data_IF_589279156883
#
_entry.id   IF_589279156883
#
_cell.length_a   1.000
_cell.length_b   1.000
_cell.length_c   1.000
_cell.angle_alpha   90.00
_cell.angle_beta   90.00
_cell.angle_gamma   90.00
#
_symmetry.space_group_name_H-M   'P 1'
#
loop_
_entity.id
_entity.type
_entity.pdbx_description
1 polymer ?
#
# COMPACT_ATOMS: atom_id res chain seq x y z
N UNK A 1 9.98 -7.58 -76.77
CA UNK A 1 9.90 -8.39 -76.07
C UNK A 1 9.11 -7.88 -74.71
N UNK A 2 7.43 -8.35 -74.66
CA UNK A 2 6.62 -7.90 -74.06
C UNK A 2 6.78 -8.83 -72.72
N UNK A 3 6.23 -8.46 -70.97
CA UNK A 3 5.77 -9.11 -69.99
C UNK A 3 4.87 -8.43 -69.65
N UNK A 4 3.60 -8.78 -69.73
CA UNK A 4 2.53 -8.01 -68.99
C UNK A 4 1.98 -9.17 -68.11
N UNK A 5 1.98 -9.22 -66.87
CA UNK A 5 1.14 -9.52 -65.98
C UNK A 5 0.49 -8.78 -65.19
N UNK A 6 -1.17 -9.45 -65.79
CA UNK A 6 -2.51 -9.10 -64.90
C UNK A 6 -2.92 -10.06 -64.18
N UNK A 7 -3.21 -9.22 -62.93
CA UNK A 7 -3.85 -9.57 -61.87
C UNK A 7 -5.96 -9.22 -61.73
N UNK A 8 -6.05 -10.80 -62.11
CA UNK A 8 -7.56 -11.14 -62.71
C UNK A 8 -8.47 -10.74 -61.07
N UNK A 9 -9.74 -10.37 -61.74
CA UNK A 9 -10.64 -10.30 -60.31
C UNK A 9 -11.18 -11.95 -60.15
N UNK A 10 -11.71 -12.02 -58.89
CA UNK A 10 -12.28 -13.12 -58.87
C UNK A 10 -13.62 -13.13 -58.05
N UNK A 11 -14.60 -12.57 -58.42
CA UNK A 11 -15.90 -12.74 -57.77
C UNK A 11 -16.29 -14.19 -57.50
N UNK A 12 -16.28 -14.49 -56.30
CA UNK A 12 -17.59 -15.79 -55.87
C UNK A 12 -17.78 -15.28 -54.52
N UNK A 13 -19.36 -14.93 -54.47
CA UNK A 13 -20.41 -15.65 -54.28
C UNK A 13 -20.82 -15.70 -52.74
N UNK A 14 -21.25 -14.64 -51.78
CA UNK A 14 -22.66 -15.17 -51.72
C UNK A 14 -23.67 -16.21 -51.65
N UNK A 15 -23.22 -16.71 -50.30
CA UNK A 15 -24.54 -17.42 -49.39
C UNK A 15 -24.02 -17.51 -48.20
N UNK A 16 -24.61 -17.68 -47.05
CA UNK A 16 -24.77 -17.84 -45.56
C UNK A 16 -24.93 -16.70 -44.76
N UNK A 17 -26.02 -15.46 -45.13
CA UNK A 17 -26.64 -15.28 -44.42
C UNK A 17 -27.62 -15.73 -43.65
N UNK A 18 -27.63 -16.42 -42.54
CA UNK A 18 -27.72 -16.94 -41.78
C UNK A 18 -27.67 -17.56 -40.18
N UNK A 19 -26.61 -16.65 -39.75
CA UNK A 19 -26.44 -16.57 -38.51
C UNK A 19 -26.47 -15.19 -37.66
N UNK A 20 -27.47 -14.84 -37.93
CA UNK A 20 -28.33 -13.17 -37.04
C UNK A 20 -29.13 -13.38 -36.50
N UNK A 21 -30.02 -12.90 -35.43
CA UNK A 21 -31.26 -13.00 -34.74
C UNK A 21 -32.63 -14.14 -34.81
N UNK A 22 -31.86 -14.88 -33.96
CA UNK A 22 -32.70 -15.74 -32.96
C UNK A 22 -32.32 -15.79 -31.68
N UNK A 23 -32.56 -14.94 -30.86
CA UNK A 23 -33.17 -14.59 -29.55
C UNK A 23 -33.63 -13.22 -29.29
N UNK A 24 -34.60 -13.73 -29.25
CA UNK A 24 -35.89 -12.43 -28.42
C UNK A 24 -36.61 -13.24 -27.54
N UNK A 25 -36.18 -13.48 -26.52
CA UNK A 25 -37.05 -13.89 -25.28
C UNK A 25 -36.44 -12.98 -23.86
N UNK A 26 -37.86 -12.35 -23.30
CA UNK A 26 -37.79 -12.44 -21.74
C UNK A 26 -37.82 -11.04 -21.57
N UNK A 27 -38.45 -10.11 -21.56
CA UNK A 27 -38.90 -9.73 -20.79
C UNK A 27 -39.87 -9.93 -19.65
N UNK A 28 -39.77 -10.17 -18.04
CA UNK A 28 -40.25 -10.25 -17.07
C UNK A 28 -39.37 -9.72 -15.78
N UNK A 29 -39.13 -9.12 -14.86
CA UNK A 29 -39.66 -8.01 -14.17
C UNK A 29 -39.26 -8.32 -12.96
N UNK A 30 -39.82 -7.33 -12.25
CA UNK A 30 -39.38 -7.11 -10.41
C UNK A 30 -38.43 -6.38 -10.40
N UNK A 31 -38.32 -4.70 -10.33
CA UNK A 31 -37.80 -4.31 -9.79
C UNK A 31 -38.48 -4.53 -8.38
N UNK A 32 -37.26 -5.00 -7.36
CA UNK A 32 -37.61 -4.83 -6.01
C UNK A 32 -36.73 -3.50 -4.88
N UNK A 33 -37.43 -2.47 -4.95
CA UNK A 33 -36.69 -1.28 -4.16
C UNK A 33 -36.29 -1.65 -2.70
N UNK A 34 -34.75 -2.05 -2.47
CA UNK A 34 -34.46 -2.24 -1.23
C UNK A 34 -34.36 -0.93 -0.58
N UNK A 35 -35.29 -0.10 0.31
CA UNK A 35 -35.15 0.70 0.98
C UNK A 35 -34.09 0.33 2.39
N UNK A 36 -32.92 1.12 2.16
CA UNK A 36 -32.18 0.88 3.46
C UNK A 36 -32.99 1.86 4.72
N UNK A 37 -33.71 1.13 5.27
CA UNK A 37 -33.84 1.87 6.62
C UNK A 37 -32.21 1.67 7.30
N UNK A 38 -31.52 2.55 7.40
CA UNK A 38 -31.10 2.98 8.37
C UNK A 38 -31.59 4.04 9.48
N UNK A 39 -31.74 3.24 10.38
CA UNK A 39 -32.49 3.99 11.68
C UNK A 39 -31.11 5.37 11.94
N UNK A 40 -31.66 6.55 11.80
CA UNK A 40 -31.36 8.23 12.10
C UNK A 40 -31.01 8.11 13.33
N UNK A 41 -29.51 7.91 14.04
CA UNK A 41 -30.16 8.60 15.20
C UNK A 41 -29.36 9.98 15.26
N UNK A 42 -29.56 10.61 16.41
CA UNK A 42 -28.79 12.39 15.87
C UNK A 42 -27.73 12.74 16.33
N UNK A 43 -26.99 13.84 15.37
CA UNK A 43 -26.69 14.59 15.92
C UNK A 43 -25.77 14.87 16.78
N UNK A 44 -24.56 15.16 16.69
CA UNK A 44 -23.99 16.37 17.66
C UNK A 44 -22.68 16.58 16.77
N UNK A 45 -23.03 18.04 16.10
CA UNK A 45 -21.53 19.00 15.65
C UNK A 45 -20.24 19.38 15.96
N UNK A 46 -18.94 18.30 15.89
CA UNK A 46 -17.69 19.30 16.93
C UNK A 46 -16.64 19.53 15.53
N UNK A 47 -16.74 20.58 15.01
CA UNK A 47 -15.51 21.41 14.63
C UNK A 47 -14.42 21.50 15.34
N UNK A 48 -13.83 20.44 15.76
CA UNK A 48 -12.69 20.47 16.55
C UNK A 48 -11.41 19.91 15.45
N UNK A 49 -11.02 21.93 14.96
CA UNK A 49 -9.59 21.94 14.70
C UNK A 49 -8.35 21.36 16.48
N UNK A 50 -8.05 19.83 16.27
CA UNK A 50 -6.83 19.95 17.66
C UNK A 50 -5.62 19.47 16.99
N UNK A 51 -4.89 20.81 17.32
CA UNK A 51 -3.39 20.21 17.23
C UNK A 51 -3.43 19.60 18.38
N UNK A 52 -3.08 17.85 18.49
CA UNK A 52 -2.99 17.41 19.25
C UNK A 52 -1.50 17.14 19.53
N UNK A 53 -0.23 17.71 20.53
CA UNK A 53 0.62 17.26 20.63
C UNK A 53 1.00 15.82 21.49
N UNK A 54 0.75 14.56 21.14
CA UNK A 54 0.35 13.32 21.96
C UNK A 54 1.42 12.98 22.35
N UNK A 55 1.66 13.05 23.43
CA UNK A 55 2.81 11.94 24.29
C UNK A 55 2.73 10.51 24.49
N UNK A 56 2.54 9.83 23.67
CA UNK A 56 2.35 8.29 23.19
C UNK A 56 3.21 7.68 24.03
N UNK A 57 2.56 7.38 25.81
CA UNK A 57 3.87 6.24 26.31
C UNK A 57 2.71 4.70 25.85
N UNK A 58 3.21 4.19 24.73
CA UNK A 58 3.12 2.47 24.64
C UNK A 58 3.97 1.58 24.89
N UNK A 59 3.72 1.03 25.85
CA UNK A 59 4.67 0.25 26.91
C UNK A 59 5.12 -1.00 25.45
N UNK A 60 4.82 -1.11 24.21
CA UNK A 60 5.39 -2.28 24.07
C UNK A 60 6.19 -3.28 24.84
N UNK A 61 5.50 -4.08 24.77
CA UNK A 61 6.17 -5.60 25.35
C UNK A 61 7.03 -6.54 24.77
N UNK A 62 7.52 -5.73 23.14
CA UNK A 62 8.75 -5.95 22.49
C UNK A 62 10.50 -5.89 23.45
N UNK A 63 10.59 -7.17 23.62
CA UNK A 63 11.97 -6.86 24.29
C UNK A 63 13.52 -6.91 23.03
N UNK A 64 13.00 -7.19 21.76
CA UNK A 64 13.73 -6.46 20.71
C UNK A 64 14.61 -4.92 20.95
N UNK A 65 15.38 -4.93 20.84
CA UNK A 65 16.21 -3.45 19.89
C UNK A 65 15.18 -3.03 18.93
N UNK A 66 14.71 -1.74 18.86
CA UNK A 66 13.71 -1.08 18.30
C UNK A 66 14.42 -0.67 16.74
N UNK A 67 13.90 -0.99 15.87
CA UNK A 67 14.77 -1.15 14.77
C UNK A 67 13.79 0.52 13.88
N UNK A 68 15.41 1.21 14.47
CA UNK A 68 14.48 2.51 13.85
C UNK A 68 14.90 3.21 12.40
N UNK A 69 14.07 3.66 11.74
CA UNK A 69 14.57 3.96 10.00
C UNK A 69 14.39 5.49 9.90
N UNK A 70 15.48 6.05 9.49
CA UNK A 70 15.97 7.44 8.74
C UNK A 70 15.65 7.52 7.48
N UNK A 71 14.95 7.95 7.20
CA UNK A 71 14.37 8.99 5.82
C UNK A 71 14.21 10.28 5.09
N UNK A 72 14.76 9.63 3.43
CA UNK A 72 15.28 11.07 2.76
C UNK A 72 13.64 10.82 2.08
N UNK A 73 12.48 11.64 2.44
CA UNK A 73 10.99 11.64 1.37
C UNK A 73 11.18 12.93 0.43
N UNK A 74 10.76 12.18 -0.66
CA UNK A 74 11.06 13.71 -1.51
C UNK A 74 10.17 13.56 -2.44
N UNK A 75 9.56 15.21 -3.01
CA UNK A 75 8.69 15.37 -3.84
C UNK A 75 9.31 15.43 -5.22
N UNK A 76 8.89 14.79 -6.37
CA UNK A 76 9.24 15.02 -7.60
C UNK A 76 8.58 15.49 -8.38
N UNK A 77 9.04 15.62 -9.94
CA UNK A 77 8.20 16.47 -10.93
C UNK A 77 7.92 17.58 -10.60
N UNK A 78 7.81 18.45 -9.78
CA UNK A 78 7.50 19.62 -8.91
C UNK A 78 8.34 20.00 -7.84
N UNK A 79 7.66 20.97 -7.20
CA UNK A 79 7.03 21.70 -6.07
C UNK A 79 5.84 21.45 -5.23
N UNK A 80 5.29 21.14 -4.23
CA UNK A 80 4.42 20.77 -3.31
C UNK A 80 4.14 22.38 -2.52
N UNK A 81 3.77 22.63 -2.38
CA UNK A 81 3.15 24.14 -1.34
C UNK A 81 3.31 23.65 -0.15
N UNK A 82 3.94 24.81 0.77
CA UNK A 82 4.57 24.48 2.20
C UNK A 82 2.87 24.00 2.75
N UNK A 83 1.68 24.12 2.83
CA UNK A 83 0.70 23.33 3.44
C UNK A 83 0.71 22.16 3.27
N UNK A 84 0.78 21.39 1.68
CA UNK A 84 0.93 19.98 1.38
C UNK A 84 2.22 19.32 1.96
N UNK A 85 3.07 20.58 2.29
CA UNK A 85 4.37 19.64 2.69
C UNK A 85 4.03 19.16 4.67
N UNK A 86 3.24 20.50 4.89
CA UNK A 86 3.09 20.05 6.52
C UNK A 86 1.71 18.85 6.37
N UNK A 87 0.97 18.83 5.72
CA UNK A 87 -0.05 17.69 5.89
C UNK A 87 0.83 16.50 5.49
N UNK A 88 1.95 16.36 4.71
CA UNK A 88 2.40 15.00 4.23
C UNK A 88 3.52 14.78 5.39
N UNK A 89 3.97 15.68 5.81
CA UNK A 89 4.43 15.28 7.56
C UNK A 89 3.61 15.13 8.53
N UNK A 90 2.84 15.42 8.42
CA UNK A 90 1.66 15.35 9.91
C UNK A 90 1.35 13.90 9.63
N UNK A 91 1.25 13.40 8.28
CA UNK A 91 0.35 11.98 7.83
C UNK A 91 1.61 11.16 8.36
N UNK A 92 3.33 11.18 8.31
CA UNK A 92 4.31 10.68 8.53
C UNK A 92 3.87 9.77 9.70
N UNK A 93 3.96 10.66 11.26
CA UNK A 93 3.65 10.26 12.26
C UNK A 93 2.70 9.18 12.23
N UNK A 94 1.63 8.75 11.79
CA UNK A 94 0.29 7.92 11.31
C UNK A 94 1.16 6.57 10.45
N UNK A 95 1.92 7.22 9.47
CA UNK A 95 2.30 5.63 8.96
C UNK A 95 3.53 5.17 9.76
N UNK A 96 4.46 5.98 10.87
CA UNK A 96 5.11 5.29 11.89
C UNK A 96 4.43 5.13 12.91
N UNK A 97 3.10 4.94 13.17
CA UNK A 97 2.49 4.65 14.33
C UNK A 97 2.35 3.35 13.74
N UNK A 98 1.51 2.88 12.69
CA UNK A 98 1.28 1.90 11.59
C UNK A 98 2.71 0.57 11.75
N UNK A 99 4.02 1.03 11.57
CA UNK A 99 5.11 0.32 11.82
C UNK A 99 5.50 -0.35 12.83
N UNK A 100 5.36 0.90 14.00
CA UNK A 100 4.95 0.14 15.32
C UNK A 100 3.88 -0.35 15.25
N UNK A 101 2.72 -0.38 14.93
CA UNK A 101 1.91 -1.36 15.46
C UNK A 101 2.09 -3.07 14.89
N UNK A 102 2.63 -2.82 13.80
CA UNK A 102 2.42 -4.35 12.67
C UNK A 102 4.24 -4.81 13.61
N UNK A 103 4.95 -4.11 14.11
CA UNK A 103 6.15 -4.80 14.82
C UNK A 103 6.24 -5.18 16.37
N UNK A 104 5.21 -4.96 16.65
CA UNK A 104 4.79 -4.90 18.08
C UNK A 104 5.84 -4.40 18.64
N UNK A 105 6.03 -3.05 18.09
CA UNK A 105 6.66 -2.16 19.21
C UNK A 105 8.13 -2.04 18.60
N UNK A 106 8.36 -2.88 17.88
CA UNK A 106 10.11 -2.75 17.97
C UNK A 106 10.46 -2.41 16.69
N UNK A 107 9.71 -1.25 15.76
CA UNK A 107 10.28 -0.67 14.13
C UNK A 107 9.61 0.34 14.39
N UNK A 108 10.03 1.57 13.95
CA UNK A 108 9.56 3.09 13.82
C UNK A 108 10.06 3.61 13.01
N UNK A 109 9.47 4.98 12.03
CA UNK A 109 10.03 6.21 11.34
C UNK A 109 11.24 6.81 12.92
N UNK A 110 12.62 7.29 12.70
CA UNK A 110 12.77 8.37 13.84
C UNK A 110 12.96 9.35 12.87
N UNK A 111 13.14 9.54 11.79
CA UNK A 111 13.35 10.47 11.02
C UNK A 111 13.06 10.92 9.72
N UNK A 112 12.61 11.82 9.15
CA UNK A 112 12.52 11.92 7.81
C UNK A 112 12.95 13.38 7.00
N UNK A 113 13.48 13.77 6.63
CA UNK A 113 13.72 14.76 5.65
C UNK A 113 13.06 15.29 4.40
N UNK A 114 12.25 15.69 4.54
CA UNK A 114 11.34 15.84 3.64
C UNK A 114 11.57 17.14 2.77
N UNK A 115 12.16 16.72 1.45
CA UNK A 115 12.75 17.38 0.40
C UNK A 115 11.87 17.95 -0.76
N UNK A 116 11.71 19.39 -1.10
CA UNK A 116 10.34 19.62 -1.93
C UNK A 116 11.56 19.73 -3.42
N UNK A 117 10.83 18.87 -4.82
CA UNK A 117 11.61 19.41 -5.99
C UNK A 117 13.25 18.23 -5.63
N UNK A 118 12.83 17.13 -5.09
CA UNK A 118 14.14 16.60 -5.57
C UNK A 118 14.04 15.19 -6.36
N UNK A 119 15.40 15.14 -6.31
CA UNK A 119 15.46 13.26 -7.44
C UNK A 119 15.11 12.09 -6.81
N UNK A 120 15.05 10.96 -7.46
CA UNK A 120 14.65 9.71 -7.36
C UNK A 120 15.74 9.22 -6.71
N UNK A 121 17.11 9.40 -7.02
CA UNK A 121 18.49 9.08 -6.66
C UNK A 121 18.88 9.15 -5.10
N UNK A 122 18.03 10.29 -4.32
CA UNK A 122 18.32 10.60 -3.21
C UNK A 122 17.17 9.91 -2.50
N UNK A 123 16.52 9.10 -2.93
CA UNK A 123 14.92 9.16 -1.77
C UNK A 123 14.93 7.45 -1.49
N UNK A 124 14.66 7.56 -0.10
CA UNK A 124 14.01 6.22 0.67
C UNK A 124 12.69 6.46 0.06
N UNK A 125 11.69 7.53 0.13
CA UNK A 125 10.40 7.49 -0.22
C UNK A 125 10.00 8.53 -1.67
N UNK A 126 9.04 8.57 -2.33
CA UNK A 126 8.93 9.37 -3.41
C UNK A 126 7.65 9.86 -3.47
N UNK A 127 7.26 11.20 -3.34
CA UNK A 127 5.77 11.36 -4.24
C UNK A 127 5.74 11.93 -5.07
N UNK A 128 5.01 11.81 -6.32
CA UNK A 128 4.93 12.91 -7.18
C UNK A 128 3.94 14.06 -6.74
N UNK A 129 4.36 14.72 -7.74
CA UNK A 129 3.72 16.16 -7.57
C UNK A 129 2.32 15.98 -7.42
N UNK A 130 2.10 15.43 -8.44
CA UNK A 130 0.70 15.17 -8.73
C UNK A 130 -0.44 14.44 -7.97
N UNK A 131 0.41 13.68 -7.30
CA UNK A 131 -0.15 12.75 -6.00
C UNK A 131 -0.39 13.42 -4.33
N UNK A 132 0.76 14.87 -4.50
CA UNK A 132 0.99 15.69 -2.99
C UNK A 132 -0.37 15.28 -1.96
N UNK A 133 -1.80 15.46 -2.51
CA UNK A 133 -2.73 15.56 -1.48
C UNK A 133 -3.50 14.32 -1.80
N UNK A 134 -3.31 13.40 -2.54
CA UNK A 134 -3.73 11.90 -2.96
C UNK A 134 -3.06 10.85 -1.65
N UNK A 135 -4.07 9.90 -1.25
CA UNK A 135 -3.62 8.34 -0.84
C UNK A 135 -2.94 7.42 -1.60
N UNK A 136 -2.84 8.02 -3.15
CA UNK A 136 -2.44 7.12 -4.49
C UNK A 136 -2.01 7.40 -5.78
N UNK A 137 -1.34 6.61 -6.32
CA UNK A 137 -0.75 7.07 -7.34
C UNK A 137 -1.38 6.51 -8.80
N UNK A 138 -2.57 7.49 -9.26
CA UNK A 138 -3.10 7.68 -10.32
C UNK A 138 -3.92 6.01 -10.48
N UNK A 139 -3.99 5.74 -9.53
CA UNK A 139 -4.78 4.28 -9.51
C UNK A 139 -4.69 3.46 -8.85
N UNK A 140 -2.89 3.24 -8.88
CA UNK A 140 -2.13 2.61 -7.81
C UNK A 140 -2.06 3.14 -6.35
N UNK A 141 -1.93 2.44 -5.14
CA UNK A 141 -1.88 2.75 -3.66
C UNK A 141 -0.78 3.25 -3.58
N UNK A 142 0.51 2.44 -4.11
CA UNK A 142 1.96 2.53 -3.90
C UNK A 142 2.91 1.69 -4.61
N UNK A 143 3.86 1.67 -4.57
CA UNK A 143 4.89 0.66 -5.00
C UNK A 143 6.16 0.79 -4.31
N UNK A 144 6.66 -0.56 -4.36
CA UNK A 144 8.37 -0.32 -4.17
C UNK A 144 9.14 -0.64 -5.49
N UNK A 145 10.28 0.51 -5.73
CA UNK A 145 10.92 -0.02 -7.22
C UNK A 145 12.32 -0.11 -6.57
N UNK A 146 13.27 -0.26 -8.15
CA UNK A 146 14.61 -0.09 -7.61
C UNK A 146 15.05 1.16 -7.99
N UNK A 147 16.25 1.41 -7.31
CA UNK A 147 16.65 2.86 -7.49
C UNK A 147 16.79 3.66 -6.53
N UNK A 148 16.65 4.71 -5.86
CA UNK A 148 16.87 5.71 -4.52
C UNK A 148 18.22 5.46 -3.74
N UNK A 149 18.30 5.78 -2.91
CA UNK A 149 19.61 6.00 -1.98
C UNK A 149 19.88 5.18 -1.90
N UNK A 150 19.50 3.91 -1.40
CA UNK A 150 19.79 2.21 -1.27
C UNK A 150 19.90 1.30 -1.80
N UNK A 151 19.16 2.00 -3.05
CA UNK A 151 18.83 0.85 -3.96
C UNK A 151 17.67 0.26 -4.17
N UNK A 152 16.83 0.82 -3.42
CA UNK A 152 15.60 0.67 -3.37
C UNK A 152 14.51 2.03 -2.99
N UNK A 153 13.44 2.19 -3.69
CA UNK A 153 12.63 3.00 -2.69
C UNK A 153 11.09 2.70 -2.85
N UNK A 154 9.97 3.42 -2.00
CA UNK A 154 8.75 3.53 -1.93
C UNK A 154 8.44 4.37 -2.73
N UNK A 155 7.56 4.53 -4.26
CA UNK A 155 6.46 5.88 -4.50
C UNK A 155 4.79 5.23 -4.00
N UNK A 156 4.72 6.52 -3.65
CA UNK A 156 3.32 6.58 -2.77
C UNK A 156 2.60 8.10 -2.53
N UNK A 157 1.53 8.00 -2.68
CA UNK A 157 0.88 9.37 -2.55
C UNK A 157 1.42 10.28 -1.38
N UNK A 158 1.36 11.44 -1.35
CA UNK A 158 1.16 11.95 0.15
C UNK A 158 0.64 11.80 1.27
N UNK A 159 -0.54 11.60 0.84
CA UNK A 159 -1.32 11.12 2.08
C UNK A 159 -1.76 9.51 1.82
N UNK A 160 -1.03 8.79 1.36
CA UNK A 160 -0.97 7.36 1.65
C UNK A 160 -1.44 6.74 3.25
N UNK A 161 -2.28 5.87 2.98
CA UNK A 161 -2.55 5.52 4.70
C UNK A 161 -1.55 4.06 5.09
N UNK A 162 -1.54 3.99 6.39
CA UNK A 162 -0.18 3.26 7.23
C UNK A 162 -0.40 1.66 6.68
N UNK A 163 -1.98 1.29 6.07
CA UNK A 163 -1.63 -0.41 5.78
C UNK A 163 -0.80 -0.56 4.45
N UNK A 164 -1.31 0.68 3.39
CA UNK A 164 -0.58 0.73 1.78
C UNK A 164 0.83 0.97 2.21
N UNK A 165 1.53 2.17 3.36
CA UNK A 165 2.56 2.49 3.41
C UNK A 165 3.50 1.61 4.17
N UNK A 166 3.15 0.24 5.39
CA UNK A 166 3.29 -0.61 5.72
C UNK A 166 3.46 -1.80 4.96
N UNK A 167 3.19 -1.88 4.07
CA UNK A 167 3.38 -3.29 3.13
C UNK A 167 4.18 -2.66 2.24
N UNK A 168 4.69 -1.52 1.47
CA UNK A 168 4.95 -0.94 0.97
C UNK A 168 6.79 -0.87 1.49
N UNK A 169 7.10 -0.78 2.66
CA UNK A 169 7.91 -0.78 3.84
C UNK A 169 8.44 -1.96 3.96
N UNK A 170 7.81 -3.26 3.82
CA UNK A 170 8.17 -4.31 4.03
C UNK A 170 8.64 -4.78 2.76
N UNK A 171 8.48 -4.41 1.68
CA UNK A 171 8.95 -4.81 0.68
C UNK A 171 10.46 -4.09 0.17
N UNK A 172 10.67 -2.89 1.02
CA UNK A 172 11.71 -1.82 1.05
C UNK A 172 12.74 -2.30 1.84
N UNK A 173 12.61 -2.75 3.11
CA UNK A 173 13.08 -3.01 3.93
C UNK A 173 13.88 -4.27 3.95
N UNK A 174 13.02 -4.98 4.09
CA UNK A 174 13.00 -6.00 4.63
C UNK A 174 12.66 -7.69 3.48
N UNK A 175 12.11 -6.96 2.50
CA UNK A 175 12.37 -7.93 1.10
C UNK A 175 11.18 -9.05 1.06
N UNK A 176 10.10 -8.59 1.95
CA UNK A 176 8.96 -9.12 2.12
C UNK A 176 7.94 -9.45 1.05
N UNK A 177 7.19 -10.28 0.87
CA UNK A 177 7.19 -11.74 1.30
C UNK A 177 8.16 -12.74 0.83
N UNK A 178 9.27 -13.15 1.55
CA UNK A 178 10.20 -14.08 1.19
C UNK A 178 11.53 -13.64 0.46
N UNK A 179 12.15 -12.59 1.08
CA UNK A 179 13.35 -12.01 0.54
C UNK A 179 13.18 -11.63 -1.48
N UNK A 180 12.13 -12.11 -2.27
CA UNK A 180 11.70 -12.06 -3.34
C UNK A 180 10.78 -10.68 -3.61
N UNK A 181 10.27 -10.68 -2.64
CA UNK A 181 9.37 -9.09 -2.62
C UNK A 181 8.06 -9.39 -3.56
N UNK A 182 7.44 -10.79 -3.29
CA UNK A 182 6.68 -10.81 -3.93
C UNK A 182 5.40 -10.47 -3.49
N UNK A 183 4.09 -10.76 -4.21
CA UNK A 183 2.93 -9.98 -3.17
C UNK A 183 1.76 -11.10 -2.55
N UNK A 184 1.66 -11.08 -1.80
CA UNK A 184 0.75 -11.88 -0.91
C UNK A 184 -1.01 -11.86 -1.37
N UNK A 185 -1.29 -11.61 -2.25
CA UNK A 185 -2.54 -11.45 -3.10
C UNK A 185 -3.11 -12.92 -2.96
N UNK A 186 -2.07 -14.11 -3.34
CA UNK A 186 -3.12 -15.39 -3.64
C UNK A 186 -3.51 -16.36 -2.53
N UNK A 187 -4.27 -17.18 -3.17
CA UNK A 187 -5.36 -18.42 -2.02
C UNK A 187 -6.33 -17.91 -1.80
N UNK A 188 -7.21 -17.07 -2.75
CA UNK A 188 -8.64 -16.54 -2.20
C UNK A 188 -9.37 -16.21 -1.05
N UNK A 189 -8.15 -15.75 -0.48
CA UNK A 189 -8.31 -15.70 1.17
C UNK A 189 -7.33 -14.32 1.32
N UNK A 190 -5.93 -14.45 0.91
CA UNK A 190 -5.16 -13.72 1.06
C UNK A 190 -4.28 -14.53 2.21
N UNK A 191 -3.18 -13.67 3.19
CA UNK A 191 -2.75 -13.98 4.18
C UNK A 191 -2.61 -12.74 5.13
N UNK A 192 -3.17 -13.27 6.78
CA UNK A 192 -3.87 -12.45 7.56
C UNK A 192 -2.55 -11.59 7.78
N UNK A 193 -1.68 -10.80 7.46
CA UNK A 193 -1.09 -9.72 7.10
C UNK A 193 -0.82 -8.43 6.55
N UNK A 194 -0.24 -7.78 6.61
CA UNK A 194 -0.12 -6.15 5.61
C UNK A 194 0.28 -6.55 4.49
N UNK A 195 1.28 -7.97 3.96
CA UNK A 195 2.09 -8.25 3.06
C UNK A 195 0.68 -8.31 2.07
N UNK A 196 -1.51 -8.50 2.24
CA UNK A 196 -2.02 -9.06 1.69
C UNK A 196 -3.15 -7.97 1.04
N UNK A 197 -2.43 -6.90 0.97
CA UNK A 197 -3.01 -5.51 0.82
C UNK A 197 -4.45 -5.92 -0.49
N UNK A 198 -5.20 -5.26 0.33
CA UNK A 198 -6.47 -5.68 -0.68
C UNK A 198 -7.45 -6.58 -1.22
N UNK A 199 -6.77 -7.93 -0.15
CA UNK A 199 -7.41 -9.06 0.16
C UNK A 199 -8.41 -9.24 1.23
N UNK A 200 -9.43 -10.07 1.16
CA UNK A 200 -10.66 -10.27 2.58
C UNK A 200 -9.55 -10.56 3.72
N UNK A 201 -8.61 -11.31 4.04
CA UNK A 201 -7.50 -11.45 4.90
C UNK A 201 -6.39 -10.96 5.60
N UNK A 202 -6.29 -9.91 4.65
CA UNK A 202 -5.11 -8.70 4.95
C UNK A 202 -5.71 -8.29 6.68
N UNK A 203 -4.20 -7.56 7.25
CA UNK A 203 -4.53 -7.34 8.30
C UNK A 203 -3.32 -6.43 9.41
N UNK A 204 -3.38 -5.30 9.42
CA UNK A 204 -2.34 -4.77 9.85
C UNK A 204 -1.58 -5.40 11.04
N UNK A 205 -0.66 -6.34 10.43
CA UNK A 205 0.33 -6.83 11.26
C UNK A 205 1.08 -8.12 10.80
N UNK A 206 2.08 -8.40 11.15
CA UNK A 206 2.90 -9.59 10.06
C UNK A 206 2.58 -10.69 9.94
N UNK A 207 2.16 -11.74 9.67
CA UNK A 207 2.34 -12.74 9.84
C UNK A 207 2.98 -13.57 9.92
N UNK A 208 3.14 -14.29 10.77
CA UNK A 208 3.93 -16.34 11.75
C UNK A 208 3.85 -17.47 11.62
N UNK A 209 4.59 -18.48 11.93
CA UNK A 209 4.40 -19.95 11.53
C UNK A 209 2.94 -20.07 11.81
N UNK A 210 2.10 -19.13 12.66
CA UNK A 210 1.05 -20.22 13.38
C UNK A 210 -0.31 -19.99 12.57
N UNK A 211 -0.42 -18.67 11.74
CA UNK A 211 -1.37 -18.14 10.41
C UNK A 211 -0.72 -18.36 9.21
N UNK A 212 0.60 -18.62 8.98
CA UNK A 212 1.05 -18.54 8.25
C UNK A 212 0.72 -19.83 7.07
N UNK A 213 -0.17 -19.56 5.80
CA UNK A 213 -0.44 -20.92 5.00
C UNK A 213 0.33 -20.97 3.88
N UNK A 214 1.89 -21.82 4.49
CA UNK A 214 2.53 -22.68 3.84
C UNK A 214 1.82 -23.45 2.23
N UNK A 215 1.14 -23.68 2.44
CA UNK A 215 0.54 -24.60 1.35
C UNK A 215 -0.44 -23.63 0.10
N UNK A 216 -0.37 -22.39 0.73
CA UNK A 216 -1.05 -21.23 0.27
C UNK A 216 -0.06 -20.43 -0.85
N UNK A 217 0.98 -20.27 0.18
CA UNK A 217 2.16 -19.03 0.22
C UNK A 217 3.51 -20.33 0.26
N UNK A 218 4.86 -19.99 -1.06
CA UNK A 218 5.88 -20.37 -1.49
C UNK A 218 6.69 -19.73 -0.43
N UNK A 219 6.40 -19.44 -0.01
CA UNK A 219 7.78 -18.11 0.93
C UNK A 219 7.85 -18.25 2.15
N UNK A 220 8.66 -18.14 3.42
CA UNK A 220 8.42 -18.32 4.78
C UNK A 220 7.63 -16.59 5.20
N UNK A 221 7.10 -17.29 6.25
CA UNK A 221 6.23 -16.22 7.20
C UNK A 221 6.84 -14.60 7.33
N UNK A 222 6.23 -13.83 7.92
CA UNK A 222 6.78 -12.45 8.02
C UNK A 222 7.85 -12.32 8.52
N UNK A 223 7.04 -12.87 10.24
CA UNK A 223 8.32 -13.34 11.72
C UNK A 223 9.14 -14.13 11.35
N UNK A 224 8.92 -14.87 10.69
CA UNK A 224 10.59 -15.80 10.05
C UNK A 224 11.23 -14.90 9.24
N UNK A 225 10.85 -14.24 8.59
CA UNK A 225 11.94 -13.25 7.44
C UNK A 225 12.43 -12.49 8.48
N UNK A 226 11.64 -11.45 8.96
CA UNK A 226 12.40 -10.62 10.45
C UNK A 226 13.19 -11.01 11.32
N UNK A 227 13.10 -12.67 11.94
CA UNK A 227 13.76 -12.66 13.09
C UNK A 227 15.09 -13.22 11.90
N UNK A 228 15.22 -13.54 10.72
CA UNK A 228 16.25 -13.75 9.92
C UNK A 228 17.18 -12.43 9.43
N UNK A 229 16.54 -11.14 9.47
CA UNK A 229 17.55 -10.31 9.22
C UNK A 229 17.63 -9.26 10.10
N UNK A 230 16.57 -9.11 11.19
CA UNK A 230 16.63 -8.26 12.60
C UNK A 230 16.66 -8.49 13.49
N UNK A 231 16.84 -7.72 15.18
CA UNK A 231 16.62 -8.65 16.24
C UNK A 231 15.61 -8.50 16.92
N UNK A 232 14.37 -8.17 15.82
CA UNK A 232 13.09 -8.47 16.38
C UNK A 232 12.93 -9.84 16.76
N UNK A 233 11.84 -10.07 17.67
CA UNK A 233 11.37 -10.80 18.63
C UNK A 233 9.74 -10.67 18.20
N UNK A 234 9.13 -11.91 18.09
CA UNK A 234 7.80 -12.36 18.59
C UNK A 234 7.57 -13.82 19.00
N UNK A 235 6.11 -14.15 19.74
CA UNK A 235 5.89 -15.36 19.95
C UNK A 235 4.63 -16.20 18.78
N UNK A 236 5.18 -16.63 18.06
CA UNK A 236 3.86 -17.40 17.37
C UNK A 236 2.91 -17.36 17.63
N UNK A 237 1.64 -16.57 17.28
CA UNK A 237 0.26 -16.81 17.62
C UNK A 237 -0.01 -15.48 18.48
N UNK A 238 0.82 -14.60 19.02
CA UNK A 238 0.73 -13.25 19.79
C UNK A 238 0.57 -11.94 19.10
N UNK A 239 -0.59 -11.65 19.11
CA UNK A 239 -0.33 -10.16 18.35
C UNK A 239 -0.98 -9.09 19.67
N UNK A 240 -0.07 -8.55 20.42
CA UNK A 240 -0.18 -7.92 20.98
C UNK A 240 -0.31 -6.55 20.74
N UNK A 241 -1.68 -5.93 21.25
CA UNK A 241 -2.31 -4.46 20.80
C UNK A 241 -0.77 -3.34 21.30
N UNK A 242 -0.18 -3.06 20.26
CA UNK A 242 0.37 -2.11 20.75
C UNK A 242 -0.10 -0.22 20.74
N UNK A 243 0.15 0.63 21.10
CA UNK A 243 -0.23 1.71 20.97
C UNK A 243 0.27 2.95 19.97
N UNK A 244 0.30 4.15 20.55
CA UNK A 244 1.37 4.76 19.34
C UNK A 244 2.87 4.30 19.20
N UNK A 245 3.52 4.75 18.82
CA UNK A 245 5.01 4.42 18.68
C UNK A 245 5.29 5.91 18.95
N UNK A 246 7.16 5.89 19.04
CA UNK A 246 7.54 7.02 19.26
C UNK A 246 7.68 8.25 18.17
N UNK A 247 7.70 9.42 18.70
CA UNK A 247 7.44 10.81 18.24
C UNK A 247 8.97 10.89 16.99
N UNK A 248 8.17 11.01 15.52
CA UNK A 248 9.40 11.36 14.35
C UNK A 248 10.13 12.62 14.80
N UNK A 249 11.09 12.49 14.10
CA UNK A 249 11.76 13.90 13.90
C UNK A 249 11.38 14.30 12.49
N UNK A 250 10.50 14.51 12.44
CA UNK A 250 10.27 15.47 10.24
C UNK A 250 10.91 16.46 10.35
N UNK A 251 11.28 16.65 9.20
CA UNK A 251 12.22 18.42 8.71
C UNK A 251 11.86 18.41 7.42
N UNK A 252 11.43 19.94 7.19
CA UNK A 252 10.97 20.24 5.76
C UNK A 252 12.70 20.81 5.37
N UNK A 253 13.26 20.39 4.45
CA UNK A 253 14.78 21.17 4.05
C UNK A 253 13.87 22.29 2.79
N UNK A 254 14.65 23.16 3.37
CA UNK A 254 14.34 24.73 2.54
C UNK A 254 14.59 24.86 1.12
#
# INVERSE_FOLDING_TARGET
MSDKRSFKCGKKGLIFLTAALLTLAFFAGCSENHKSSRAASPSTGGTGTGTGTGTGTGSGTGTGVENEYVYVWVITGGSASTAELEAIKSNIQKLSDGLYKIAHGQQYIKRVTLKNNGSRGECHVATPVEYVSSGMLGGIYAKTSMGGADGYYITCGGLVDSFTFAHEHGHKELALAGGVRGEEYGGGAGCPCVMSIGSAGGKMQYCDDANHNTSAFSFPSCWSALRSSTSMTHTDGDYPATGAGPAIEAVIEP
#
